data_IF_289837938328
#
_entry.id   IF_289837938328
#
_cell.length_a   1.000
_cell.length_b   1.000
_cell.length_c   1.000
_cell.angle_alpha   90.00
_cell.angle_beta   90.00
_cell.angle_gamma   90.00
#
_symmetry.space_group_name_H-M   'P 1'
#
loop_
_entity.id
_entity.type
_entity.pdbx_description
1 polymer ?
#
# COMPACT_ATOMS: atom_id res chain seq x y z
N UNK A 1 31.56 25.06 24.27
CA UNK A 1 31.26 25.06 22.88
C UNK A 1 31.73 23.98 21.89
N UNK A 2 32.18 22.88 22.39
CA UNK A 2 31.91 21.56 21.56
C UNK A 2 30.56 20.64 21.73
N UNK A 3 29.89 20.96 23.20
CA UNK A 3 28.50 20.28 23.45
C UNK A 3 27.58 21.15 22.62
N UNK A 4 27.60 22.23 22.74
CA UNK A 4 26.25 23.04 22.03
C UNK A 4 26.77 22.94 20.47
N UNK A 5 27.59 22.76 19.84
CA UNK A 5 27.65 22.55 18.45
C UNK A 5 27.22 21.25 18.08
N UNK A 6 27.44 20.15 18.93
CA UNK A 6 26.79 18.86 18.83
C UNK A 6 25.35 18.50 19.12
N UNK A 7 24.99 19.43 19.55
CA UNK A 7 23.59 19.56 19.82
C UNK A 7 22.86 20.32 19.01
N UNK A 8 23.58 21.13 18.11
CA UNK A 8 22.83 21.63 17.57
C UNK A 8 22.85 21.47 15.64
N UNK A 9 23.90 20.57 15.80
CA UNK A 9 24.03 19.59 14.60
C UNK A 9 22.82 18.17 14.41
N UNK A 10 22.63 17.56 15.82
CA UNK A 10 21.86 16.44 16.06
C UNK A 10 20.24 17.12 15.69
N UNK A 11 19.97 18.31 16.07
CA UNK A 11 19.17 19.20 15.94
C UNK A 11 18.23 19.45 14.66
N UNK A 12 19.08 19.96 13.94
CA UNK A 12 19.31 19.89 11.89
C UNK A 12 18.72 18.83 11.48
N UNK A 13 19.87 17.79 12.56
CA UNK A 13 19.29 16.52 11.74
C UNK A 13 17.93 15.68 12.25
N UNK A 14 17.51 15.75 12.81
CA UNK A 14 16.24 15.48 13.34
C UNK A 14 14.90 16.16 12.73
N UNK A 15 15.56 17.59 12.18
CA UNK A 15 14.22 18.33 11.82
C UNK A 15 14.61 18.25 10.16
N UNK A 16 15.57 17.98 9.23
CA UNK A 16 16.23 17.24 8.13
C UNK A 16 15.18 16.62 7.64
N UNK A 17 15.13 15.15 8.96
CA UNK A 17 14.56 14.12 8.70
C UNK A 17 12.89 13.67 8.48
N UNK A 18 12.72 14.97 9.11
CA UNK A 18 11.30 15.34 9.61
C UNK A 18 10.54 15.91 8.56
N UNK A 19 11.15 16.57 7.68
CA UNK A 19 10.86 17.57 6.39
C UNK A 19 11.36 16.61 5.57
N UNK A 20 11.69 15.87 4.61
CA UNK A 20 12.05 14.38 4.14
C UNK A 20 11.43 13.57 4.31
N UNK A 21 10.83 13.05 5.31
CA UNK A 21 9.93 12.27 5.39
C UNK A 21 8.41 12.93 4.94
N UNK A 22 8.17 14.09 5.34
CA UNK A 22 6.37 14.91 4.73
C UNK A 22 6.86 14.79 3.52
N UNK A 23 8.35 15.04 2.87
CA UNK A 23 8.24 15.36 1.54
C UNK A 23 8.20 13.86 0.92
N UNK A 24 8.79 13.09 0.84
CA UNK A 24 8.50 11.64 0.50
C UNK A 24 6.87 11.82 0.82
N UNK A 25 6.44 11.65 2.04
CA UNK A 25 4.99 11.55 1.79
C UNK A 25 4.02 12.28 0.73
N UNK A 26 4.60 13.05 0.75
CA UNK A 26 3.64 14.21 -0.78
C UNK A 26 4.12 13.79 -1.78
N UNK A 27 5.33 13.50 -2.35
CA UNK A 27 5.27 12.82 -2.98
C UNK A 27 4.57 11.51 -3.79
N UNK A 28 4.88 10.57 -2.60
CA UNK A 28 3.89 9.28 -3.09
C UNK A 28 1.93 9.58 -3.22
N UNK A 29 1.47 10.69 -1.77
CA UNK A 29 0.24 11.43 -2.35
C UNK A 29 0.07 11.38 -3.76
N UNK A 30 0.96 12.43 -4.16
CA UNK A 30 0.98 13.20 -5.66
C UNK A 30 0.72 11.72 -6.47
N UNK A 31 2.10 10.85 -6.22
CA UNK A 31 1.72 9.64 -6.73
C UNK A 31 0.80 8.62 -7.32
N UNK A 32 0.03 8.96 -6.11
CA UNK A 32 -1.44 8.36 -6.23
C UNK A 32 -2.75 8.52 -6.37
N UNK A 33 -2.77 10.37 -6.90
CA UNK A 33 -3.24 11.18 -7.15
C UNK A 33 -3.15 10.76 -8.81
N UNK A 34 -1.71 10.96 -9.16
CA UNK A 34 -1.81 10.76 -11.22
C UNK A 34 -2.42 9.43 -10.93
N UNK A 35 -2.42 8.27 -10.47
CA UNK A 35 -3.20 7.02 -10.65
C UNK A 35 -3.93 6.89 -10.48
N UNK A 36 -4.58 7.69 -9.48
CA UNK A 36 -6.20 7.41 -9.56
C UNK A 36 -6.98 8.14 -10.58
N UNK A 37 -6.36 9.59 -10.79
CA UNK A 37 -6.68 10.15 -12.47
C UNK A 37 -7.02 9.88 -13.48
N UNK A 38 -5.41 8.35 -13.64
CA UNK A 38 -5.32 7.78 -15.05
C UNK A 38 -6.51 6.47 -14.66
N UNK A 39 -6.78 6.10 -13.69
CA UNK A 39 -7.59 4.91 -13.44
C UNK A 39 -8.75 5.37 -13.73
N UNK A 40 -9.68 6.58 -13.75
CA UNK A 40 -11.16 6.98 -14.34
C UNK A 40 -10.82 7.07 -15.27
N UNK A 41 -9.96 7.16 -16.12
CA UNK A 41 -9.93 7.51 -17.36
C UNK A 41 -10.34 5.68 -18.05
N UNK A 42 -9.23 4.76 -17.36
CA UNK A 42 -9.90 3.53 -17.71
C UNK A 42 -11.14 2.90 -17.15
N UNK A 43 -11.74 3.45 -15.89
CA UNK A 43 -12.79 3.05 -15.60
C UNK A 43 -13.39 4.07 -14.88
N UNK A 44 -14.48 5.16 -15.53
CA UNK A 44 -15.57 5.78 -15.00
C UNK A 44 -16.17 5.47 -13.46
N UNK A 45 -16.22 4.32 -13.16
CA UNK A 45 -16.87 4.08 -11.63
C UNK A 45 -15.83 3.84 -10.31
N UNK A 46 -14.19 4.03 -11.07
CA UNK A 46 -13.13 3.50 -9.99
C UNK A 46 -12.71 4.99 -9.22
N UNK A 47 -13.28 5.35 -8.03
CA UNK A 47 -13.15 6.58 -7.26
C UNK A 47 -11.61 6.20 -6.62
N UNK A 48 -10.58 6.43 -6.90
CA UNK A 48 -9.65 5.66 -6.19
C UNK A 48 -8.62 7.09 -5.60
N UNK A 49 -9.21 8.21 -5.13
CA UNK A 49 -8.95 9.28 -4.32
C UNK A 49 -8.55 9.14 -3.03
N UNK A 50 -8.89 7.59 -2.55
CA UNK A 50 -7.95 7.46 -1.35
C UNK A 50 -6.77 7.16 -1.32
N UNK A 51 -5.79 6.16 -2.76
CA UNK A 51 -4.55 6.26 -3.46
C UNK A 51 -3.58 7.10 -2.64
N UNK A 52 -3.78 8.53 -2.73
CA UNK A 52 -3.13 9.72 -2.24
C UNK A 52 -3.26 9.43 -0.97
N UNK A 53 -3.84 9.04 -0.04
CA UNK A 53 -3.88 9.03 0.71
C UNK A 53 -3.18 7.74 1.71
N UNK A 54 -3.22 7.22 1.10
CA UNK A 54 -2.90 5.39 1.49
C UNK A 54 -1.11 5.61 1.18
N UNK A 55 -1.20 6.54 -0.03
CA UNK A 55 0.40 6.44 -0.29
C UNK A 55 1.71 7.33 0.77
N UNK A 56 0.17 8.83 1.62
CA UNK A 56 1.48 9.28 2.30
C UNK A 56 1.37 8.57 3.31
N UNK A 57 0.22 7.77 4.03
CA UNK A 57 0.42 6.96 5.29
C UNK A 57 1.02 6.14 5.26
N UNK A 58 1.32 5.36 4.11
CA UNK A 58 2.38 4.28 4.12
C UNK A 58 3.62 4.85 4.01
N UNK A 59 3.96 5.93 3.45
CA UNK A 59 5.33 6.43 3.32
C UNK A 59 5.78 6.82 4.40
N UNK A 60 4.74 7.46 5.53
CA UNK A 60 5.60 8.54 6.90
C UNK A 60 5.52 6.69 8.08
N UNK A 61 4.75 5.62 7.53
CA UNK A 61 4.72 4.49 7.85
C UNK A 61 6.32 3.86 8.09
N UNK A 62 6.45 3.86 6.90
CA UNK A 62 7.33 3.32 6.50
C UNK A 62 8.89 4.07 6.81
N UNK A 63 9.10 5.32 6.93
CA UNK A 63 10.11 6.01 7.26
C UNK A 63 10.25 6.00 8.23
N UNK A 64 9.44 5.99 9.68
CA UNK A 64 10.11 5.45 10.76
C UNK A 64 9.99 4.21 11.34
N UNK A 65 8.87 2.95 10.74
CA UNK A 65 9.68 1.56 11.03
C UNK A 65 10.63 1.08 10.41
N UNK A 66 11.35 1.73 9.04
CA UNK A 66 12.72 1.44 8.81
C UNK A 66 14.24 1.39 9.46
N UNK A 67 13.58 2.39 10.16
CA UNK A 67 15.22 2.62 11.62
C UNK A 67 14.84 1.44 12.51
N UNK A 68 13.62 1.24 13.35
CA UNK A 68 13.76 0.54 13.89
C UNK A 68 13.84 -1.22 13.28
N UNK A 69 13.68 -1.70 12.77
CA UNK A 69 13.41 -2.90 11.66
C UNK A 69 15.39 -3.29 11.33
N UNK A 70 16.10 -1.80 10.81
CA UNK A 70 17.39 -1.93 10.80
C UNK A 70 18.27 -2.21 11.52
N UNK A 71 17.55 -2.38 13.26
CA UNK A 71 18.38 -2.30 14.30
C UNK A 71 18.52 -3.57 14.37
N UNK A 72 17.32 -4.71 13.53
CA UNK A 72 17.29 -6.05 14.44
C UNK A 72 17.70 -6.95 13.10
N UNK A 73 18.18 -7.97 13.55
CA UNK A 73 19.26 -8.68 12.55
C UNK A 73 18.34 -9.62 11.69
N UNK A 74 18.97 -9.51 9.95
CA UNK A 74 18.09 -9.66 9.36
C UNK A 74 17.09 -11.03 9.41
N UNK A 75 15.94 -11.49 9.32
CA UNK A 75 15.29 -12.59 9.10
C UNK A 75 15.12 -12.97 10.83
N UNK A 76 16.04 -12.24 11.87
CA UNK A 76 14.89 -12.62 13.00
C UNK A 76 13.74 -12.85 13.36
N UNK A 77 13.39 -13.56 14.37
CA UNK A 77 12.39 -13.89 15.06
C UNK A 77 11.27 -12.08 14.88
N UNK A 78 12.27 -11.34 15.82
CA UNK A 78 11.25 -10.49 15.73
C UNK A 78 11.07 -8.98 14.81
N UNK A 79 12.06 -9.84 13.67
CA UNK A 79 12.26 -8.79 12.02
C UNK A 79 11.06 -9.39 11.61
N UNK A 80 11.02 -10.50 11.53
CA UNK A 80 9.57 -11.32 11.37
C UNK A 80 7.91 -11.04 11.82
N UNK A 81 8.07 -11.18 12.76
CA UNK A 81 7.34 -10.57 13.50
C UNK A 81 6.41 -8.92 13.58
N UNK A 82 7.97 -8.10 13.14
CA UNK A 82 7.77 -6.56 13.40
C UNK A 82 7.12 -6.31 11.45
N UNK A 83 7.35 -7.11 10.36
CA UNK A 83 7.23 -7.07 9.41
C UNK A 83 5.54 -7.09 9.06
N UNK A 84 5.69 -8.61 9.81
CA UNK A 84 4.00 -8.87 9.38
C UNK A 84 3.04 -8.40 9.80
N UNK A 85 3.42 -7.76 11.39
CA UNK A 85 2.67 -6.92 12.13
C UNK A 85 2.08 -5.78 11.44
N UNK A 86 3.38 -5.21 10.93
CA UNK A 86 2.87 -3.91 10.18
C UNK A 86 2.53 -4.48 8.58
N UNK A 87 2.32 -4.97 8.48
CA UNK A 87 1.79 -5.30 6.65
C UNK A 87 -0.04 -6.03 7.16
N UNK A 88 0.23 -6.18 8.33
CA UNK A 88 -1.48 -6.80 8.74
C UNK A 88 -2.52 -5.08 9.07
N UNK A 89 -1.76 -4.68 9.75
CA UNK A 89 -1.94 -3.53 9.83
C UNK A 89 -2.22 -2.38 8.62
N UNK A 90 -1.59 -2.41 7.93
CA UNK A 90 -1.60 -1.43 6.12
C UNK A 90 -2.85 -2.60 5.69
N UNK A 91 -2.86 -3.87 5.37
CA UNK A 91 -3.80 -4.51 4.89
C UNK A 91 -5.20 -3.79 5.32
N UNK A 92 -5.49 -3.68 6.98
CA UNK A 92 -6.76 -3.32 6.94
C UNK A 92 -7.05 -1.93 7.01
N UNK A 93 -5.99 -0.77 7.54
CA UNK A 93 -6.08 0.37 7.01
C UNK A 93 -6.34 0.37 5.39
N UNK A 94 -6.05 -0.01 4.76
CA UNK A 94 -6.31 -0.17 2.91
C UNK A 94 -7.84 -0.12 2.81
N UNK A 95 -7.99 -1.71 3.86
CA UNK A 95 -9.23 -2.03 3.60
C UNK A 95 -10.62 -1.02 4.03
N UNK A 96 -9.93 -0.82 5.08
CA UNK A 96 -10.89 0.71 5.31
C UNK A 96 -11.12 1.50 4.86
N UNK A 97 -10.02 2.39 4.33
CA UNK A 97 -9.69 3.34 3.23
C UNK A 97 -11.07 2.91 2.04
N UNK A 98 -11.04 2.28 1.50
CA UNK A 98 -11.43 1.45 -0.08
C UNK A 98 -12.77 1.32 0.59
N UNK A 99 -13.31 0.78 1.69
CA UNK A 99 -14.64 0.89 2.60
C UNK A 99 -15.51 2.09 2.52
N UNK A 100 -14.39 2.99 3.14
CA UNK A 100 -14.63 4.67 3.24
C UNK A 100 -15.16 5.44 2.43
N UNK A 101 -14.31 5.38 1.57
CA UNK A 101 -14.23 5.69 0.39
C UNK A 101 -15.70 5.63 -0.46
N UNK A 102 -16.23 4.07 -0.58
CA UNK A 102 -17.51 3.91 -0.91
C UNK A 102 -19.06 4.49 -0.33
N UNK A 103 -18.66 4.54 1.20
CA UNK A 103 -19.64 5.36 1.92
C UNK A 103 -19.74 4.02 3.07
N UNK A 104 -20.09 4.61 4.38
CA UNK A 104 -20.47 4.19 5.65
C UNK A 104 -21.10 2.91 4.93
N UNK A 105 -22.39 2.87 4.62
CA UNK A 105 -23.41 1.80 3.95
C UNK A 105 -22.76 0.80 3.44
N UNK A 106 -21.88 0.95 2.82
CA UNK A 106 -21.09 -0.02 2.02
C UNK A 106 -20.45 -0.75 2.92
N UNK A 107 -19.59 -0.04 3.40
CA UNK A 107 -18.96 -0.55 4.86
C UNK A 107 -19.46 -1.88 6.16
N UNK A 108 -20.99 -0.85 6.12
CA UNK A 108 -21.60 -2.08 7.24
C UNK A 108 -22.47 -3.28 6.43
N UNK A 109 -22.81 -2.86 5.27
CA UNK A 109 -23.68 -4.02 4.49
C UNK A 109 -22.50 -4.81 3.87
N UNK A 110 -21.07 -5.19 3.98
CA UNK A 110 -19.83 -6.03 3.76
C UNK A 110 -19.34 -6.60 4.66
N UNK A 111 -19.53 -6.27 6.16
CA UNK A 111 -19.03 -7.25 7.14
C UNK A 111 -19.90 -8.44 7.35
N UNK A 112 -21.21 -8.51 7.59
CA UNK A 112 -22.28 -9.67 7.07
C UNK A 112 -21.56 -10.55 6.08
N UNK A 113 -20.85 -10.08 4.67
CA UNK A 113 -20.70 -10.75 3.26
C UNK A 113 -19.13 -11.27 3.60
N UNK A 114 -18.24 -10.95 4.52
CA UNK A 114 -17.12 -11.57 4.88
C UNK A 114 -17.22 -12.71 5.51
N UNK A 115 -18.44 -13.05 6.51
CA UNK A 115 -18.52 -14.08 6.90
C UNK A 115 -19.02 -15.21 5.58
N UNK A 116 -19.91 -14.94 4.72
CA UNK A 116 -20.84 -15.96 3.69
C UNK A 116 -19.13 -16.44 2.82
N UNK A 117 -18.04 -15.53 2.56
CA UNK A 117 -17.70 -15.32 1.06
C UNK A 117 -16.11 -14.11 1.20
N UNK A 118 -15.52 -14.81 2.00
CA UNK A 118 -14.09 -14.50 2.59
C UNK A 118 -13.29 -13.90 1.83
N UNK A 119 -13.11 -14.83 0.60
CA UNK A 119 -11.84 -14.54 -0.24
C UNK A 119 -12.33 -13.52 -1.12
N UNK A 120 -13.52 -13.84 -1.72
CA UNK A 120 -14.26 -13.03 -2.38
C UNK A 120 -14.69 -11.48 -2.50
N UNK A 121 -14.99 -11.24 -0.95
CA UNK A 121 -15.63 -10.07 -0.80
C UNK A 121 -14.87 -9.21 -0.04
N UNK A 122 -13.55 -10.07 0.59
CA UNK A 122 -12.66 -9.15 1.08
C UNK A 122 -11.12 -8.39 0.03
N UNK A 123 -11.21 -9.50 -0.88
CA UNK A 123 -10.19 -9.60 -1.68
C UNK A 123 -10.84 -9.00 -3.18
N UNK A 124 -11.50 -8.24 -3.51
CA UNK A 124 -12.02 -7.45 -4.54
C UNK A 124 -11.01 -6.76 -5.60
N UNK A 125 -11.22 -6.66 -6.84
CA UNK A 125 -9.84 -6.22 -7.79
C UNK A 125 -9.82 -4.48 -7.11
N UNK A 126 -10.37 -3.83 -6.71
CA UNK A 126 -9.86 -2.68 -6.18
C UNK A 126 -8.91 -2.28 -4.69
N UNK A 127 -9.53 -3.43 -3.96
CA UNK A 127 -8.42 -3.44 -2.59
C UNK A 127 -7.15 -4.41 -3.31
N UNK A 128 -6.50 -4.83 -4.09
CA UNK A 128 -6.05 -5.60 -4.47
C UNK A 128 -4.74 -4.89 -5.57
N UNK A 129 -5.44 -4.02 -6.17
CA UNK A 129 -4.72 -2.96 -6.65
C UNK A 129 -4.30 -1.59 -5.83
N UNK A 130 -4.81 -1.43 -4.96
CA UNK A 130 -4.69 -0.77 -3.75
C UNK A 130 -3.62 -1.34 -2.83
N UNK A 131 -3.27 -2.56 -2.51
CA UNK A 131 -2.56 -3.26 -1.92
C UNK A 131 -0.93 -3.56 -2.71
N UNK A 132 -1.33 -3.79 -4.24
CA UNK A 132 -0.21 -3.75 -4.88
C UNK A 132 0.35 -2.02 -5.20
N UNK A 133 -0.30 -0.91 -4.88
CA UNK A 133 0.40 0.22 -5.16
C UNK A 133 0.81 0.30 -3.75
N UNK A 134 0.28 0.33 -2.56
CA UNK A 134 0.82 0.27 -1.15
C UNK A 134 2.31 -0.23 -1.20
N UNK A 135 2.32 -1.49 -2.03
CA UNK A 135 3.71 -2.83 -1.63
C UNK A 135 4.72 -1.44 -2.71
N UNK A 136 4.27 -1.28 -4.19
CA UNK A 136 5.42 -0.12 -4.77
C UNK A 136 5.92 0.79 -3.86
N UNK A 137 5.01 1.44 -3.12
CA UNK A 137 5.32 3.05 -2.09
C UNK A 137 6.12 2.30 -0.95
N UNK A 138 5.83 1.03 -0.25
CA UNK A 138 6.68 1.09 0.71
C UNK A 138 8.10 0.08 0.52
N UNK A 139 8.19 -0.55 -1.03
CA UNK A 139 9.53 -0.33 -1.43
C UNK A 139 10.21 0.71 -1.71
N UNK A 140 9.65 1.55 -2.68
CA UNK A 140 10.24 3.05 -2.69
C UNK A 140 10.33 4.16 -1.42
N UNK A 141 9.74 4.07 -0.98
CA UNK A 141 10.13 4.74 0.36
C UNK A 141 11.04 4.05 1.04
N UNK A 142 11.01 2.88 1.33
CA UNK A 142 12.30 2.11 2.11
C UNK A 142 13.46 2.63 1.00
N UNK A 143 13.43 2.35 0.22
CA UNK A 143 14.69 2.88 -0.86
C UNK A 143 15.58 4.13 -0.80
N UNK A 144 14.47 5.29 -0.93
CA UNK A 144 14.71 6.54 -0.62
C UNK A 144 15.22 7.10 0.73
N UNK A 145 14.14 6.34 1.95
CA UNK A 145 14.88 6.27 3.00
C UNK A 145 16.63 6.03 3.30
N UNK A 146 17.10 4.66 3.03
CA UNK A 146 18.33 4.48 3.05
C UNK A 146 19.10 4.85 2.55
N UNK A 147 19.12 5.84 1.27
CA UNK A 147 19.68 6.55 0.45
C UNK A 147 19.87 7.75 1.26
N UNK A 148 19.05 8.72 1.71
CA UNK A 148 18.73 9.81 2.69
C UNK A 148 19.67 9.40 4.59
N UNK A 149 19.60 8.42 4.38
CA UNK A 149 20.61 8.00 5.82
C UNK A 149 22.15 7.61 5.38
N UNK A 150 22.17 6.95 3.84
CA UNK A 150 23.31 7.18 3.70
C UNK A 150 24.08 8.60 3.49
N UNK A 151 23.60 9.57 3.39
CA UNK A 151 24.01 10.47 3.09
C UNK A 151 24.57 10.93 4.63
N UNK A 152 23.56 11.03 5.83
CA UNK A 152 23.48 11.48 6.81
C UNK A 152 24.73 11.84 7.75
N UNK A 153 24.75 12.21 8.58
CA UNK A 153 26.48 12.70 9.19
C UNK A 153 27.22 11.34 9.93
N UNK A 154 25.82 10.20 10.26
CA UNK A 154 26.74 9.36 11.17
C UNK A 154 27.25 8.86 9.90
N UNK A 155 26.69 8.15 9.05
CA UNK A 155 27.44 7.53 7.77
C UNK A 155 28.61 8.32 7.14
N UNK A 156 28.45 9.54 6.56
CA UNK A 156 30.00 10.03 7.05
C UNK A 156 31.29 10.02 7.99
N UNK A 157 30.65 9.72 9.00
CA UNK A 157 31.86 9.74 10.31
C UNK A 157 32.17 8.18 9.72
N UNK A 158 30.74 7.58 10.11
CA UNK A 158 31.82 6.06 9.49
C UNK A 158 32.86 5.56 8.64
N UNK A 159 32.17 5.91 7.17
CA UNK A 159 32.88 6.22 6.32
C UNK A 159 34.60 6.66 6.22
N UNK A 160 34.37 7.92 7.42
CA UNK A 160 36.24 8.45 7.83
C UNK A 160 36.85 7.48 8.57
N UNK A 161 35.92 6.70 9.21
CA UNK A 161 36.72 5.77 10.12
C UNK A 161 37.21 4.33 9.68
N UNK A 162 36.20 3.87 8.15
CA UNK A 162 36.38 3.06 7.49
C UNK A 162 36.98 3.34 6.42
N UNK A 163 37.96 4.03 6.66
CA UNK A 163 39.60 4.16 5.14
C UNK A 163 39.36 3.32 4.06
N UNK A 164 39.40 2.19 4.26
CA UNK A 164 39.93 1.02 3.29
C UNK A 164 39.36 0.07 1.96
N UNK A 165 38.05 0.18 2.35
CA UNK A 165 37.75 -0.68 1.48
C UNK A 165 36.52 -0.28 -0.29
N UNK A 166 36.28 0.83 0.16
CA UNK A 166 35.22 0.76 -1.16
C UNK A 166 35.43 2.65 -1.78
N UNK A 167 36.47 2.70 -3.13
CA UNK A 167 36.22 3.75 -3.67
C UNK A 167 35.24 3.91 -4.81
N UNK A 168 34.79 2.60 -5.36
CA UNK A 168 33.38 2.06 -6.43
C UNK A 168 32.14 2.76 -6.48
N UNK A 169 32.02 2.68 -4.99
CA UNK A 169 30.66 3.00 -5.11
C UNK A 169 29.78 4.15 -5.60
N UNK A 170 28.97 4.30 -6.32
CA UNK A 170 28.23 5.30 -7.17
C UNK A 170 27.78 6.15 -5.76
N UNK A 171 27.93 7.23 -5.73
CA UNK A 171 27.71 8.45 -4.87
C UNK A 171 26.03 8.27 -4.17
N UNK A 172 25.54 8.12 -3.11
CA UNK A 172 24.12 7.60 -2.88
C UNK A 172 23.11 9.27 -3.13
N UNK A 173 23.80 10.25 -3.23
CA UNK A 173 23.32 11.08 -5.04
C UNK A 173 22.21 11.19 -5.48
N UNK A 174 23.34 10.10 -6.70
CA UNK A 174 23.55 10.05 -7.84
C UNK A 174 22.33 8.82 -7.82
N UNK A 175 22.06 7.93 -6.89
CA UNK A 175 21.40 6.87 -6.51
C UNK A 175 19.95 7.35 -6.08
N UNK A 176 20.25 8.67 -5.44
CA UNK A 176 18.67 8.91 -5.20
C UNK A 176 17.96 10.05 -6.50
N UNK A 177 19.07 10.48 -7.08
CA UNK A 177 18.42 10.88 -8.43
C UNK A 177 17.91 9.75 -9.67
N UNK A 178 18.64 8.91 -9.98
CA UNK A 178 18.22 8.06 -10.58
C UNK A 178 16.97 7.21 -10.60
N UNK A 179 16.73 6.77 -8.91
CA UNK A 179 15.24 6.32 -8.28
C UNK A 179 14.63 7.40 -8.29
N UNK A 180 14.68 8.15 -8.10
CA UNK A 180 13.43 9.53 -8.50
C UNK A 180 12.92 9.89 -9.52
N UNK A 181 13.91 10.59 -10.14
CA UNK A 181 13.24 10.34 -11.60
C UNK A 181 13.19 9.52 -12.39
N UNK A 182 13.52 8.32 -12.07
CA UNK A 182 13.18 7.02 -12.78
C UNK A 182 11.88 6.54 -12.66
N UNK A 183 11.30 6.76 -11.44
CA UNK A 183 10.19 6.27 -10.74
C UNK A 183 8.76 8.17 -11.38
N UNK A 184 9.27 8.90 -11.60
CA UNK A 184 8.95 9.76 -11.98
C UNK A 184 8.44 9.91 -13.32
N UNK A 185 9.55 9.21 -14.22
CA UNK A 185 9.35 8.69 -15.49
C UNK A 185 8.65 7.85 -15.86
N UNK A 186 8.30 6.70 -14.82
CA UNK A 186 7.13 6.50 -15.15
C UNK A 186 6.25 6.49 -14.78
N UNK A 187 5.78 7.47 -13.81
CA UNK A 187 4.79 7.83 -13.49
C UNK A 187 4.17 8.75 -15.01
N UNK A 188 5.47 9.65 -15.15
CA UNK A 188 4.86 10.19 -16.74
C UNK A 188 4.46 9.59 -17.81
N UNK A 189 4.63 8.04 -17.82
CA UNK A 189 4.62 7.67 -18.56
C UNK A 189 3.18 7.05 -18.38
N UNK A 190 2.57 6.60 -17.38
CA UNK A 190 1.21 6.13 -16.83
C UNK A 190 0.29 7.98 -17.27
N UNK A 191 0.50 9.18 -16.98
CA UNK A 191 -0.08 10.08 -17.29
C UNK A 191 -0.17 10.19 -18.85
N UNK A 192 0.98 10.44 -19.68
CA UNK A 192 1.03 10.50 -20.72
C UNK A 192 0.12 9.05 -21.46
N UNK A 193 0.16 7.96 -21.06
CA UNK A 193 -0.84 6.98 -21.50
C UNK A 193 -1.85 7.20 -21.04
N UNK A 194 -2.64 7.48 -20.07
CA UNK A 194 -3.88 8.12 -19.71
C UNK A 194 -4.44 9.40 -20.08
N UNK A 195 -4.02 10.16 -20.85
CA UNK A 195 -3.95 11.25 -21.81
C UNK A 195 -4.36 10.58 -23.32
N UNK A 196 -3.99 9.49 -23.82
CA UNK A 196 -3.90 9.04 -25.21
C UNK A 196 -5.70 8.20 -24.80
N UNK A 197 -6.75 8.84 -25.26
CA UNK A 197 -7.80 8.20 -25.34
C UNK A 197 -8.24 7.04 -26.07
N UNK A 198 -7.46 6.07 -25.47
CA UNK A 198 -6.89 4.77 -26.06
C UNK A 198 -9.22 4.07 -26.53
N UNK A 199 -9.73 4.66 -25.82
CA UNK A 199 -10.88 4.25 -26.44
C UNK A 199 -11.36 5.04 -27.59
N UNK A 200 -11.06 6.04 -28.02
CA UNK A 200 -11.20 6.94 -29.18
C UNK A 200 -11.04 5.90 -30.57
N UNK A 201 -8.99 5.34 -29.88
CA UNK A 201 -8.70 3.99 -30.66
C UNK A 201 -9.45 2.85 -31.24
N UNK A 202 -10.21 2.26 -30.21
CA UNK A 202 -10.73 1.04 -29.70
C UNK A 202 -12.25 1.26 -30.82
N UNK A 203 -12.56 2.56 -30.61
CA UNK A 203 -14.43 2.53 -30.93
C UNK A 203 -14.48 3.01 -32.63
N UNK A 204 -13.26 2.19 -33.42
CA UNK A 204 -13.16 2.41 -34.79
C UNK A 204 -13.92 3.56 -35.79
N UNK A 205 -13.91 4.58 -35.38
CA UNK A 205 -14.01 6.25 -35.84
C UNK A 205 -12.44 7.22 -36.04
N UNK A 206 -12.00 6.65 -37.19
CA UNK A 206 -11.13 7.24 -37.86
C UNK A 206 -11.02 8.93 -37.44
N UNK A 207 -11.49 9.29 -37.02
CA UNK A 207 -11.41 10.59 -36.25
C UNK A 207 -10.85 10.97 -34.96
N UNK A 208 -9.40 11.62 -34.89
CA UNK A 208 -8.51 11.99 -33.90
C UNK A 208 -9.28 13.24 -33.14
N UNK A 209 -10.82 12.93 -32.21
CA UNK A 209 -11.36 13.54 -31.74
C UNK A 209 -10.36 14.19 -30.70
N UNK A 210 -9.54 15.03 -30.70
CA UNK A 210 -8.38 16.10 -30.02
C UNK A 210 -9.47 16.64 -28.52
N UNK A 211 -10.67 16.33 -27.52
CA UNK A 211 -10.83 16.52 -26.72
C UNK A 211 -10.02 17.26 -26.05
N UNK A 212 -10.12 18.57 -25.87
CA UNK A 212 -9.13 19.55 -25.37
C UNK A 212 -9.05 19.39 -23.63
N UNK A 213 -8.60 18.30 -23.35
CA UNK A 213 -8.60 17.81 -22.14
C UNK A 213 -7.42 19.31 -21.19
N UNK A 214 -7.86 19.86 -20.65
CA UNK A 214 -6.28 20.68 -19.50
C UNK A 214 -5.37 20.15 -19.13
N UNK A 215 -4.59 20.66 -19.67
CA UNK A 215 -3.15 20.23 -19.32
C UNK A 215 -2.70 19.84 -18.14
N UNK A 216 -3.99 19.94 -17.07
CA UNK A 216 -3.94 19.84 -15.86
C UNK A 216 -4.63 18.41 -15.43
N UNK A 217 -5.48 18.04 -16.39
CA UNK A 217 -6.58 16.93 -16.45
C UNK A 217 -5.80 15.69 -16.30
N UNK A 218 -6.00 14.57 -16.12
CA UNK A 218 -6.08 12.86 -16.43
C UNK A 218 -4.39 12.70 -15.48
N UNK A 219 -4.03 13.24 -14.40
CA UNK A 219 -3.07 12.62 -13.68
C UNK A 219 -2.03 13.90 -13.63
N UNK A 220 -2.09 14.67 -14.38
CA UNK A 220 -1.27 15.83 -15.47
C UNK A 220 -0.54 16.74 -13.51
N UNK A 221 -1.06 17.14 -12.84
CA UNK A 221 -1.14 18.00 -11.80
C UNK A 221 -0.56 17.06 -10.85
N UNK A 222 -0.82 15.54 -9.97
CA UNK A 222 -0.60 14.92 -9.11
C UNK A 222 1.23 14.25 -9.65
N UNK A 223 1.97 14.68 -11.15
CA UNK A 223 2.78 14.38 -11.91
C UNK A 223 3.39 15.45 -11.52
N UNK A 224 3.28 17.18 -11.97
CA UNK A 224 3.63 17.85 -11.71
C UNK A 224 4.10 17.76 -10.16
N UNK A 225 3.33 17.85 -9.28
CA UNK A 225 3.62 17.96 -8.04
C UNK A 225 4.41 16.93 -7.48
N UNK A 226 4.19 15.76 -8.12
CA UNK A 226 5.38 14.74 -7.46
C UNK A 226 7.06 15.05 -7.95
N UNK A 227 7.21 15.99 -9.00
CA UNK A 227 8.42 16.67 -9.48
C UNK A 227 8.66 17.66 -8.71
N UNK A 228 7.62 18.32 -8.24
CA UNK A 228 7.93 19.48 -7.45
C UNK A 228 8.85 19.14 -6.13
N UNK A 229 8.03 18.33 -5.39
CA UNK A 229 8.55 17.49 -4.33
C UNK A 229 9.43 16.70 -4.15
N UNK A 230 10.32 15.98 -5.09
CA UNK A 230 11.51 15.78 -5.77
C UNK A 230 12.51 16.22 -5.29
N UNK A 231 12.48 17.40 -6.34
CA UNK A 231 12.85 18.33 -6.09
C UNK A 231 13.82 18.91 -5.16
N UNK A 232 12.21 19.46 -4.21
CA UNK A 232 12.69 20.16 -3.29
C UNK A 232 13.53 18.76 -1.77
N UNK A 233 13.01 17.25 -2.39
CA UNK A 233 13.55 16.26 -1.43
C UNK A 233 15.26 16.40 -1.96
N UNK A 234 15.65 16.33 -3.70
CA UNK A 234 16.77 16.29 -4.29
C UNK A 234 17.58 17.51 -3.35
N UNK A 235 16.74 18.79 -3.41
CA UNK A 235 17.78 20.36 -2.55
C UNK A 235 17.74 19.75 -1.18
N UNK A 236 17.00 19.08 -0.35
CA UNK A 236 17.28 18.72 0.72
C UNK A 236 18.05 18.11 0.78
N UNK A 237 18.58 16.66 0.04
CA UNK A 237 19.66 16.31 0.07
C UNK A 237 21.23 17.05 0.20
N UNK A 238 21.20 17.61 -0.91
CA UNK A 238 22.21 18.77 -1.16
C UNK A 238 22.80 19.58 0.20
N UNK A 239 21.72 20.07 0.56
CA UNK A 239 21.67 20.70 2.41
C UNK A 239 22.55 19.85 2.66
N UNK A 240 22.03 18.80 3.45
CA UNK A 240 22.83 17.64 4.29
C UNK A 240 24.25 17.46 3.76
N UNK A 241 24.71 16.82 2.68
CA UNK A 241 25.76 16.90 2.23
C UNK A 241 26.75 17.90 2.64
N UNK A 242 26.30 19.57 2.37
CA UNK A 242 26.97 20.26 2.35
C UNK A 242 27.40 20.66 4.50
N UNK A 243 26.29 20.45 5.17
CA UNK A 243 26.16 21.15 6.22
C UNK A 243 26.72 19.60 7.26
N UNK A 244 27.06 19.00 6.40
CA UNK A 244 27.59 17.56 6.79
C UNK A 244 29.21 17.81 6.46
N UNK A 245 29.61 18.60 5.47
CA UNK A 245 30.77 18.69 5.07
C UNK A 245 31.84 20.25 6.08
N UNK A 246 30.69 20.96 6.19
CA UNK A 246 30.47 22.28 7.36
C UNK A 246 31.00 21.34 8.65
N UNK A 247 30.32 20.75 8.83
CA UNK A 247 30.22 19.99 10.29
C UNK A 247 31.83 19.45 10.61
N UNK A 248 32.41 18.78 9.23
CA UNK A 248 33.47 18.53 9.38
C UNK A 248 34.83 18.91 9.26
N UNK A 249 34.67 20.04 8.48
CA UNK A 249 35.12 21.06 9.16
C UNK A 249 35.26 22.57 9.86
N UNK A 250 34.34 22.04 10.86
CA UNK A 250 34.14 23.02 12.16
C UNK A 250 33.45 24.18 11.85
N UNK A 251 32.84 24.75 10.59
CA UNK A 251 32.22 25.91 10.30
C UNK A 251 30.61 25.84 10.76
N UNK A 252 30.83 26.64 11.62
CA UNK A 252 29.07 27.17 12.92
C UNK A 252 28.30 27.67 12.03
N UNK A 253 27.17 26.47 11.84
CA UNK A 253 25.96 26.30 11.27
C UNK A 253 25.25 27.07 12.38
N UNK A 254 24.15 27.89 11.79
CA UNK A 254 22.97 28.02 12.65
C UNK A 254 21.97 27.07 12.71
N UNK A 255 20.94 27.04 13.91
CA UNK A 255 19.84 26.12 14.28
C UNK A 255 18.82 26.30 12.89
N UNK A 256 18.61 27.55 12.95
CA UNK A 256 17.25 28.19 11.72
C UNK A 256 17.34 27.86 10.48
N UNK A 257 18.71 27.27 10.12
CA UNK A 257 19.16 27.12 8.17
C UNK A 257 18.11 26.10 7.32
N UNK A 258 18.32 24.73 8.13
CA UNK A 258 17.85 23.70 7.85
C UNK A 258 16.03 24.16 6.89
N UNK A 259 15.09 24.86 8.31
CA UNK A 259 14.07 24.94 7.51
C UNK A 259 14.03 26.40 6.68
N UNK A 260 15.27 27.60 6.78
CA UNK A 260 14.69 28.22 6.05
C UNK A 260 15.43 27.90 4.79
N UNK A 261 16.33 27.17 4.60
CA UNK A 261 16.88 26.23 2.79
C UNK A 261 15.32 25.34 2.36
N UNK A 262 14.53 24.56 3.24
CA UNK A 262 13.83 24.30 2.76
C UNK A 262 12.55 25.28 2.17
N UNK A 263 11.86 26.46 2.96
CA UNK A 263 11.67 27.59 2.71
C UNK A 263 11.65 28.18 1.21
N UNK A 264 13.13 28.55 1.49
CA UNK A 264 13.37 29.18 -0.24
C UNK A 264 13.15 28.10 -1.22
N UNK A 265 13.83 26.87 -0.70
CA UNK A 265 13.50 25.72 -1.96
C UNK A 265 12.24 25.55 -2.80
N UNK A 266 11.31 25.66 -1.92
CA UNK A 266 9.97 25.60 -1.84
C UNK A 266 9.40 26.47 -2.82
N UNK A 267 9.98 27.97 -2.25
CA UNK A 267 9.37 29.14 -2.59
C UNK A 267 9.78 29.56 -4.03
N UNK A 268 11.27 29.48 -4.24
CA UNK A 268 11.97 29.20 -5.17
C UNK A 268 11.28 28.19 -6.66
N UNK A 269 10.53 27.25 -5.97
CA UNK A 269 9.91 26.34 -7.06
C UNK A 269 8.48 26.63 -7.52
N UNK A 270 8.04 27.24 -6.47
CA UNK A 270 6.54 27.53 -6.82
C UNK A 270 6.65 29.23 -7.49
N UNK A 271 7.90 29.43 -7.15
CA UNK A 271 7.79 30.61 -8.51
C UNK A 271 8.28 30.40 -10.03
N UNK A 272 8.96 28.96 -9.89
CA UNK A 272 9.41 28.32 -11.23
C UNK A 272 7.76 27.99 -11.56
N UNK A 273 6.80 27.63 -11.12
CA UNK A 273 5.70 27.32 -11.67
C UNK A 273 4.68 28.10 -11.98
N UNK A 274 4.79 29.61 -11.18
CA UNK A 274 4.36 30.58 -11.65
C UNK A 274 4.96 31.32 -13.20
N UNK A 275 6.16 31.51 -13.20
CA UNK A 275 6.73 31.62 -14.27
C UNK A 275 5.92 30.61 -15.89
N UNK A 276 6.48 29.00 -15.23
CA UNK A 276 5.52 28.09 -16.44
C UNK A 276 4.37 27.83 -16.68
N UNK A 277 3.53 28.88 -15.73
CA UNK A 277 2.11 28.88 -16.18
C UNK A 277 2.00 30.32 -17.08
N UNK A 278 2.71 31.21 -17.12
CA UNK A 278 2.70 32.21 -17.76
C UNK A 278 3.02 31.85 -18.86
N UNK A 279 4.06 31.14 -18.73
CA UNK A 279 4.89 30.69 -20.58
C UNK A 279 3.44 30.58 -21.62
N UNK A 280 3.29 30.33 -22.55
CA UNK A 280 2.39 30.26 -23.82
C UNK A 280 2.94 28.62 -24.07
N UNK A 281 2.39 27.64 -23.38
CA UNK A 281 2.48 26.36 -23.59
C UNK A 281 2.23 25.63 -24.36
N UNK A 282 1.40 26.88 -26.01
CA UNK A 282 0.72 26.41 -27.05
C UNK A 282 1.65 26.37 -27.85
N UNK A 283 2.60 26.70 -28.07
CA UNK A 283 3.76 26.41 -28.97
C UNK A 283 4.42 24.86 -29.26
N UNK A 284 4.14 23.91 -27.50
CA UNK A 284 4.62 22.62 -28.02
C UNK A 284 3.65 22.03 -28.57
N UNK A 285 2.32 22.28 -28.99
CA UNK A 285 1.50 21.14 -29.66
C UNK A 285 2.16 20.66 -30.65
N UNK A 286 3.28 20.98 -31.70
CA UNK A 286 3.50 20.79 -32.87
C UNK A 286 4.38 19.17 -32.55
N UNK A 287 5.29 19.65 -31.33
CA UNK A 287 6.19 18.43 -30.96
C UNK A 287 5.23 17.18 -30.49
N UNK A 288 4.44 17.49 -29.87
CA UNK A 288 3.52 16.42 -29.19
C UNK A 288 2.49 15.88 -29.73
N UNK A 289 2.35 16.52 -30.88
CA UNK A 289 1.58 15.66 -32.07
C UNK A 289 2.40 14.84 -32.74
N UNK A 290 3.68 15.57 -33.26
CA UNK A 290 4.68 14.62 -33.92
C UNK A 290 4.84 13.25 -32.85
N UNK A 291 4.84 13.44 -31.80
CA UNK A 291 5.55 12.34 -30.83
C UNK A 291 4.36 11.50 -30.95
N UNK A 292 3.48 11.98 -30.57
CA UNK A 292 1.82 11.27 -30.71
C UNK A 292 1.64 9.97 -31.98
N UNK A 293 2.55 10.46 -33.10
CA UNK A 293 2.21 10.04 -34.28
C UNK A 293 2.89 9.09 -34.51
N UNK A 294 4.41 9.41 -34.14
CA UNK A 294 5.21 8.61 -33.86
C UNK A 294 4.96 7.06 -33.29
N UNK A 295 4.22 7.24 -31.73
CA UNK A 295 3.51 6.39 -30.82
C UNK A 295 2.71 5.65 -31.58
N UNK A 296 1.79 5.77 -32.43
CA UNK A 296 0.61 5.37 -32.97
C UNK A 296 1.19 4.80 -33.95
N UNK A 297 1.88 5.22 -34.91
CA UNK A 297 2.47 4.00 -35.97
C UNK A 297 3.32 3.21 -35.15
N UNK A 298 4.09 3.37 -34.24
CA UNK A 298 4.50 2.04 -33.22
C UNK A 298 3.84 1.36 -32.47
N UNK A 299 2.81 1.40 -31.94
CA UNK A 299 1.63 0.81 -31.62
C UNK A 299 1.29 0.09 -32.75
N UNK A 300 0.35 0.77 -33.75
CA UNK A 300 0.12 0.22 -35.20
C UNK A 300 1.23 -0.89 -35.82
N UNK A 301 2.18 -0.43 -35.81
CA UNK A 301 3.24 -1.57 -36.39
C UNK A 301 3.38 -3.21 -35.53
N UNK A 302 3.49 -2.47 -34.28
CA UNK A 302 3.06 -3.54 -32.72
C UNK A 302 1.96 -4.50 -32.96
N UNK A 303 0.94 -4.10 -33.17
CA UNK A 303 -0.57 -4.39 -33.59
C UNK A 303 -0.88 -5.23 -34.75
N UNK A 304 -0.10 -4.85 -35.52
CA UNK A 304 -0.06 -5.39 -36.84
C UNK A 304 0.72 -6.70 -36.83
N UNK A 305 2.08 -6.60 -36.03
CA UNK A 305 2.91 -7.88 -35.98
C UNK A 305 2.16 -8.80 -35.17
N UNK A 306 1.82 -8.75 -34.10
CA UNK A 306 0.63 -9.50 -33.01
C UNK A 306 0.07 -10.20 -34.39
N UNK A 307 -0.86 -9.24 -34.90
CA UNK A 307 -1.96 -10.11 -35.61
C UNK A 307 -1.60 -10.55 -36.91
N UNK A 308 -0.03 -10.92 -37.47
CA UNK A 308 0.61 -11.23 -38.33
C UNK A 308 0.60 -12.84 -37.35
N UNK A 309 1.19 -13.29 -36.10
CA UNK A 309 1.31 -14.11 -35.60
C UNK A 309 0.08 -14.70 -35.28
N UNK A 310 -0.70 -14.13 -35.10
CA UNK A 310 -2.12 -14.53 -34.75
C UNK A 310 -3.16 -15.18 -35.74
N UNK A 311 -2.57 -14.66 -36.74
CA UNK A 311 -3.05 -15.24 -37.99
C UNK A 311 -2.16 -16.27 -38.80
N UNK A 312 -0.91 -16.42 -38.54
CA UNK A 312 0.04 -17.34 -39.10
C UNK A 312 -0.29 -18.84 -37.87
N UNK A 313 -0.48 -18.56 -36.46
CA UNK A 313 -0.72 -19.60 -35.73
C UNK A 313 -2.24 -20.08 -36.13
N UNK A 314 -3.41 -19.15 -35.92
CA UNK A 314 -4.74 -19.32 -36.66
C UNK A 314 -4.80 -20.65 -37.76
N UNK A 315 -3.69 -20.06 -38.72
CA UNK A 315 -3.76 -20.88 -40.15
C UNK A 315 -2.76 -22.10 -39.72
N UNK A 316 -1.72 -22.11 -38.70
CA UNK A 316 -1.20 -23.62 -38.28
C UNK A 316 -1.68 -24.56 -37.59
N UNK A 317 -3.32 -23.65 -36.94
CA UNK A 317 -4.34 -24.54 -36.08
C UNK A 317 -5.37 -25.14 -37.30
N UNK A 318 -5.45 -24.72 -38.66
CA UNK A 318 -6.97 -25.07 -39.15
C UNK A 318 -6.36 -25.82 -40.15
N UNK A 319 -4.60 -25.76 -40.10
CA UNK A 319 -4.39 -27.32 -41.29
C UNK A 319 -4.87 -28.16 -40.78
N UNK A 320 -5.34 -28.95 -39.69
CA UNK A 320 -5.50 -30.14 -39.58
C UNK A 320 -6.99 -30.24 -39.66
N UNK A 321 -7.47 -29.55 -39.29
CA UNK A 321 -8.63 -29.58 -39.59
C UNK A 321 -9.72 -29.07 -41.23
N UNK A 322 -8.83 -28.62 -42.03
CA UNK A 322 -8.54 -28.92 -43.52
C UNK A 322 -8.48 -30.59 -44.38
N UNK A 323 -7.29 -31.19 -43.62
CA UNK A 323 -6.96 -32.37 -43.50
C UNK A 323 -8.40 -33.35 -43.26
N UNK A 324 -9.09 -33.20 -42.07
CA UNK A 324 -10.24 -33.99 -41.31
C UNK A 324 -11.56 -33.58 -42.57
N UNK A 325 -11.10 -33.04 -43.32
CA UNK A 325 -12.59 -32.92 -44.08
C UNK A 325 -14.08 -32.67 -43.56
N UNK A 326 -13.47 -32.02 -42.86
CA UNK A 326 -14.99 -31.73 -41.82
C UNK A 326 -15.99 -30.72 -42.67
N UNK A 327 -16.90 -31.32 -43.04
CA UNK A 327 -18.01 -30.73 -43.82
C UNK A 327 -18.65 -29.48 -42.26
N UNK A 328 -18.60 -28.17 -42.81
CA UNK A 328 -19.20 -27.82 -41.80
C UNK A 328 -20.59 -28.11 -41.75
N UNK A 329 -21.37 -28.21 -41.17
CA UNK A 329 -22.46 -28.61 -41.13
C UNK A 329 -23.30 -27.02 -41.27
N UNK A 330 -23.98 -26.47 -42.68
CA UNK A 330 -24.12 -25.61 -43.41
C UNK A 330 -26.02 -25.62 -42.37
N UNK A 331 -25.80 -26.05 -41.16
CA UNK A 331 -26.98 -25.22 -40.47
C UNK A 331 -26.49 -24.67 -39.13
N UNK A 332 -26.12 -23.34 -39.28
CA UNK A 332 -25.99 -22.78 -38.21
C UNK A 332 -28.17 -22.57 -37.75
N UNK A 333 -28.51 -22.49 -36.20
CA UNK A 333 -30.33 -22.70 -36.30
C UNK A 333 -29.89 -21.14 -36.21
N UNK A 334 -30.76 -21.13 -37.57
CA UNK A 334 -32.09 -19.68 -37.32
C UNK A 334 -32.17 -19.20 -35.93
N UNK A 335 -32.05 -18.66 -35.34
CA UNK A 335 -32.45 -18.39 -34.08
C UNK A 335 -34.00 -17.68 -34.79
N UNK A 336 -35.09 -19.00 -33.98
CA UNK A 336 -36.28 -18.95 -33.87
C UNK A 336 -36.74 -18.23 -32.94
N UNK A 337 -38.04 -17.18 -33.32
CA UNK A 337 -38.39 -16.12 -32.47
C UNK A 337 -38.97 -16.82 -31.38
N UNK A 338 -38.90 -15.68 -30.17
CA UNK A 338 -39.49 -16.29 -28.79
C UNK A 338 -40.53 -17.11 -28.59
N UNK A 339 -40.24 -18.24 -27.87
CA UNK A 339 -41.03 -18.95 -27.59
C UNK A 339 -41.87 -18.63 -26.05
N UNK A 340 -43.07 -18.72 -25.53
CA UNK A 340 -43.68 -18.85 -24.56
C UNK A 340 -43.42 -19.39 -23.29
N UNK A 341 -43.62 -19.00 -22.10
CA UNK A 341 -43.24 -19.93 -21.02
C UNK A 341 -43.41 -21.54 -20.77
N UNK A 342 -42.25 -21.84 -20.42
CA UNK A 342 -42.37 -23.19 -20.18
C UNK A 342 -42.23 -22.76 -18.12
N UNK A 343 -42.73 -23.79 -17.93
CA UNK A 343 -42.52 -23.63 -15.65
C UNK A 343 -41.40 -23.35 -15.53
N UNK A 344 -41.42 -22.82 -14.40
CA UNK A 344 -40.18 -22.48 -12.71
C UNK A 344 -39.55 -23.84 -12.19
N UNK A 345 -38.82 -23.49 -11.25
CA UNK A 345 -37.49 -24.71 -11.71
C UNK A 345 -37.45 -25.79 -10.72
N UNK A 346 -36.41 -26.86 -11.08
CA UNK A 346 -35.98 -27.76 -10.59
C UNK A 346 -35.17 -27.09 -9.87
N UNK A 347 -35.72 -27.12 -8.44
CA UNK A 347 -34.90 -27.11 -6.90
C UNK A 347 -34.02 -28.04 -6.58
N UNK A 348 -32.90 -27.71 -7.50
CA UNK A 348 -31.48 -27.84 -6.67
C UNK A 348 -31.64 -28.03 -5.32
N UNK A 349 -31.97 -28.44 -4.60
CA UNK A 349 -32.37 -27.94 -2.91
C UNK A 349 -30.81 -28.17 -2.31
N UNK A 350 -30.62 -27.13 -2.43
CA UNK A 350 -28.80 -26.82 -1.43
C UNK A 350 -29.58 -27.87 -0.02
N UNK A 351 -28.72 -28.77 -0.01
CA UNK A 351 -28.21 -30.02 0.74
C UNK A 351 -27.88 -28.25 2.27
N UNK A 352 -29.14 -28.23 2.81
CA UNK A 352 -29.22 -27.23 4.00
C UNK A 352 -28.10 -27.47 5.09
N UNK A 353 -26.76 -26.31 4.93
CA UNK A 353 -25.68 -26.62 5.53
C UNK A 353 -26.11 -26.77 6.74
N UNK A 354 -25.93 -27.77 7.98
CA UNK A 354 -25.92 -28.35 9.12
C UNK A 354 -25.85 -26.37 9.82
N UNK A 355 -27.22 -25.84 10.61
CA UNK A 355 -27.07 -24.19 10.55
C UNK A 355 -26.21 -23.97 11.84
N UNK A 356 -25.86 -25.06 12.56
CA UNK A 356 -25.10 -24.91 13.88
C UNK A 356 -23.43 -24.92 13.39
N UNK A 357 -23.58 -25.85 12.81
CA UNK A 357 -21.79 -25.80 11.81
C UNK A 357 -21.59 -24.68 11.03
N UNK A 358 -22.20 -24.39 10.08
CA UNK A 358 -21.81 -22.47 10.46
C UNK A 358 -21.57 -21.73 11.26
N UNK A 359 -22.78 -22.05 11.90
CA UNK A 359 -22.50 -20.85 13.44
C UNK A 359 -21.05 -21.19 13.81
N UNK A 360 -21.01 -22.57 14.25
CA UNK A 360 -19.62 -22.45 15.16
C UNK A 360 -18.26 -22.18 13.91
N UNK A 361 -18.48 -22.45 12.68
CA UNK A 361 -17.09 -21.78 11.55
C UNK A 361 -17.44 -20.62 12.15
N UNK A 362 -18.64 -19.49 11.70
CA UNK A 362 -18.46 -18.40 11.55
C UNK A 362 -17.95 -17.54 13.63
N UNK A 363 -18.18 -18.29 14.58
CA UNK A 363 -17.72 -17.79 15.94
C UNK A 363 -16.11 -18.36 15.94
N UNK A 364 -15.95 -19.38 15.31
CA UNK A 364 -14.18 -19.51 15.32
C UNK A 364 -13.44 -18.81 14.14
N UNK A 365 -14.32 -18.31 12.99
CA UNK A 365 -13.37 -17.43 12.10
C UNK A 365 -13.66 -15.95 12.61
N UNK A 366 -14.37 -15.22 13.65
CA UNK A 366 -14.05 -13.99 14.37
C UNK A 366 -13.38 -13.96 15.33
N UNK A 367 -13.49 -15.32 16.33
CA UNK A 367 -12.68 -15.24 17.30
C UNK A 367 -10.92 -15.46 16.54
N UNK A 368 -10.74 -15.85 15.72
CA UNK A 368 -9.06 -16.14 15.19
C UNK A 368 -9.08 -14.96 14.44
N UNK A 369 -9.77 -14.36 13.95
CA UNK A 369 -9.48 -12.83 12.94
C UNK A 369 -10.00 -12.16 14.09
N UNK A 370 -10.10 -11.79 14.87
CA UNK A 370 -9.98 -10.75 15.92
C UNK A 370 -9.12 -11.28 17.02
N UNK A 371 -8.61 -12.16 17.16
CA UNK A 371 -7.32 -12.48 17.64
C UNK A 371 -6.16 -11.85 16.77
N UNK A 372 -6.06 -12.44 16.01
CA UNK A 372 -5.34 -12.10 14.67
C UNK A 372 -4.68 -10.06 14.69
N UNK A 373 -6.25 -9.99 14.47
CA UNK A 373 -6.23 -8.18 14.41
C UNK A 373 -5.87 -7.60 15.73
N UNK A 374 -6.95 -8.04 16.79
CA UNK A 374 -6.21 -7.36 18.27
C UNK A 374 -4.55 -7.72 18.31
N UNK A 375 -4.25 -9.11 18.37
CA UNK A 375 -3.20 -9.11 18.48
C UNK A 375 -1.76 -8.15 17.52
N UNK A 376 -2.13 -7.76 16.72
CA UNK A 376 -1.48 -7.34 16.00
C UNK A 376 -1.55 -5.65 16.52
N UNK A 377 -2.90 -5.20 16.58
CA UNK A 377 -2.43 -3.82 16.92
C UNK A 377 -2.25 -3.92 18.47
N UNK A 378 -2.37 -4.34 19.21
CA UNK A 378 -1.47 -4.49 20.49
C UNK A 378 -0.07 -4.42 20.35
N UNK A 379 0.55 -5.41 19.73
CA UNK A 379 1.88 -5.26 19.03
C UNK A 379 2.22 -4.67 19.10
N UNK A 380 1.66 -3.14 17.55
CA UNK A 380 2.20 -2.37 16.78
C UNK A 380 2.10 -1.12 18.10
N UNK A 381 0.78 -1.39 18.30
CA UNK A 381 0.67 0.19 19.81
C UNK A 381 2.12 0.05 20.89
N UNK A 382 2.64 -1.62 21.09
CA UNK A 382 3.56 -1.51 21.84
C UNK A 382 5.04 -1.26 21.17
N UNK A 383 5.47 -1.24 20.02
CA UNK A 383 6.67 -1.04 19.56
C UNK A 383 6.60 0.37 18.83
N UNK A 384 5.22 1.08 18.69
CA UNK A 384 5.10 2.55 18.53
C UNK A 384 4.95 3.32 20.23
N UNK A 385 5.74 3.24 20.74
CA UNK A 385 5.21 4.29 22.47
C UNK A 385 4.87 5.50 22.07
N UNK A 386 5.46 6.38 21.03
CA UNK A 386 5.46 7.75 20.21
C UNK A 386 4.04 7.72 20.19
N UNK A 387 3.08 6.91 19.24
CA UNK A 387 1.88 6.85 18.96
C UNK A 387 0.91 6.63 20.07
N UNK A 388 1.64 5.53 20.93
CA UNK A 388 0.17 5.77 22.06
C UNK A 388 0.13 6.69 22.75
N UNK A 389 1.56 7.32 22.79
CA UNK A 389 1.22 8.63 23.87
C UNK A 389 0.83 9.75 23.43
N UNK A 390 1.05 9.63 22.12
CA UNK A 390 -0.27 10.54 20.93
C UNK A 390 -1.88 10.25 21.42
N UNK A 391 -2.19 8.94 21.26
CA UNK A 391 -3.10 8.31 20.86
C UNK A 391 -3.92 8.71 22.94
N UNK A 392 -2.81 8.46 23.63
CA UNK A 392 -3.58 8.82 25.02
C UNK A 392 -3.77 10.55 25.47
N UNK A 393 -4.03 11.30 24.31
CA UNK A 393 -3.78 12.91 24.92
C UNK A 393 -5.16 13.02 23.84
N UNK A 394 -6.10 11.93 22.89
CA UNK A 394 -7.15 12.10 22.51
C UNK A 394 -8.37 11.85 23.30
N UNK A 395 -9.75 12.78 23.83
CA UNK A 395 -9.94 12.76 24.58
C UNK A 395 -11.07 11.59 24.53
N UNK A 396 -11.01 10.85 23.45
CA UNK A 396 -11.90 9.86 22.88
C UNK A 396 -11.11 8.63 23.69
N UNK A 397 -10.03 8.37 23.76
CA UNK A 397 -9.08 7.37 24.13
C UNK A 397 -9.47 6.94 25.73
N UNK A 398 -10.17 7.40 26.41
CA UNK A 398 -10.89 7.36 28.16
C UNK A 398 -11.79 6.19 27.75
N UNK A 399 -12.88 5.93 26.59
CA UNK A 399 -13.68 5.39 26.44
C UNK A 399 -13.54 3.74 25.46
N UNK A 400 -12.61 4.27 24.88
CA UNK A 400 -12.05 2.91 24.10
C UNK A 400 -11.23 2.11 25.20
N UNK A 401 -10.04 2.66 25.92
CA UNK A 401 -9.62 2.13 27.23
C UNK A 401 -10.89 1.76 28.04
N UNK A 402 -11.99 1.96 28.73
CA UNK A 402 -12.56 1.97 29.37
C UNK A 402 -13.48 0.48 28.80
N UNK A 403 -13.35 0.93 27.08
CA UNK A 403 -14.37 -0.43 26.22
C UNK A 403 -13.50 -1.73 26.21
N UNK A 404 -12.17 -1.88 26.65
CA UNK A 404 -11.20 -2.89 26.51
C UNK A 404 -10.32 -3.18 27.30
N UNK A 405 -10.80 -2.57 28.51
CA UNK A 405 -10.46 -2.69 30.23
C UNK A 405 -11.76 -3.71 30.64
N UNK A 406 -13.27 -3.35 29.81
CA UNK A 406 -14.59 -4.07 30.32
C UNK A 406 -13.98 -5.54 29.42
N UNK A 407 -13.80 -5.60 27.85
CA UNK A 407 -14.04 -6.84 27.39
C UNK A 407 -12.38 -7.63 27.63
N UNK A 408 -11.73 -7.17 28.34
CA UNK A 408 -10.21 -8.02 29.17
C UNK A 408 -10.94 -8.88 30.08
N UNK A 409 -11.71 -7.92 31.02
CA UNK A 409 -12.06 -8.43 32.27
C UNK A 409 -13.32 -9.63 32.25
N UNK A 410 -14.27 -9.04 30.81
CA UNK A 410 -14.59 -11.00 30.65
C UNK A 410 -13.82 -12.10 30.42
N UNK A 411 -13.14 -11.40 29.64
CA UNK A 411 -12.16 -12.62 29.18
C UNK A 411 -11.42 -13.42 30.54
N UNK A 412 -11.08 -12.47 31.67
CA UNK A 412 -10.53 -12.71 33.14
C UNK A 412 -11.55 -13.38 33.69
N UNK A 413 -13.04 -13.04 33.48
CA UNK A 413 -13.62 -13.59 34.44
C UNK A 413 -14.13 -15.45 33.51
N UNK A 414 -14.39 -15.30 32.51
CA UNK A 414 -14.27 -16.61 31.57
C UNK A 414 -13.35 -17.60 31.52
N UNK A 415 -11.70 -17.00 31.76
CA UNK A 415 -10.82 -17.83 32.19
C UNK A 415 -11.02 -18.29 34.56
N UNK A 416 -11.58 -17.18 35.43
CA UNK A 416 -12.01 -17.91 36.55
C UNK A 416 -12.85 -19.36 36.23
N UNK A 417 -13.94 -18.64 35.70
CA UNK A 417 -15.44 -19.64 35.34
C UNK A 417 -14.78 -21.14 34.93
N UNK A 418 -13.75 -20.86 33.66
CA UNK A 418 -13.63 -22.21 33.17
C UNK A 418 -12.20 -23.04 34.37
N UNK A 419 -11.47 -22.09 35.16
CA UNK A 419 -10.80 -22.71 35.94
C UNK A 419 -11.84 -23.39 37.23
N UNK A 420 -12.80 -22.88 37.58
CA UNK A 420 -13.30 -23.30 38.65
C UNK A 420 -14.34 -24.43 38.29
N UNK A 421 -14.73 -24.31 36.99
CA UNK A 421 -15.26 -26.14 36.42
C UNK A 421 -14.92 -26.72 35.73
N UNK A 422 -12.96 -26.98 35.75
CA UNK A 422 -12.16 -27.49 35.70
C UNK A 422 -11.60 -28.22 37.11
N UNK A 423 -11.64 -27.10 37.62
CA UNK A 423 -11.26 -27.56 40.07
C UNK A 423 -12.69 -28.51 39.90
N UNK A 424 -13.51 -28.33 39.46
CA UNK A 424 -14.66 -29.04 40.46
C UNK A 424 -14.86 -30.06 39.35
N UNK A 425 -14.50 -30.81 38.16
CA UNK A 425 -14.58 -31.67 37.79
C UNK A 425 -13.51 -32.33 38.04
N UNK A 426 -12.29 -32.00 38.23
CA UNK A 426 -11.05 -32.35 39.08
C UNK A 426 -11.43 -32.92 40.61
N UNK A 427 -12.02 -32.49 41.00
CA UNK A 427 -12.65 -32.51 42.37
C UNK A 427 -13.99 -33.80 42.47
N UNK A 428 -14.63 -33.76 41.31
CA UNK A 428 -15.72 -34.70 41.03
C UNK A 428 -15.26 -36.37 40.73
N UNK A 429 -13.80 -36.46 39.92
CA UNK A 429 -13.05 -37.48 39.18
C UNK A 429 -12.27 -37.96 39.98
N UNK A 430 -11.97 -37.25 41.25
CA UNK A 430 -10.77 -37.74 42.97
C UNK A 430 -11.82 -38.66 43.35
N UNK A 431 -11.75 -39.65 43.16
CA UNK A 431 -12.76 -41.28 43.95
C UNK A 431 -11.94 -40.65 44.93
N UNK A 432 -13.11 -40.52 46.22
CA UNK A 432 -13.14 -40.25 47.28
C UNK A 432 -12.57 -41.80 48.06
N UNK A 433 -11.22 -41.94 47.75
CA UNK A 433 -10.81 -43.25 48.55
C UNK A 433 -10.92 -43.17 50.35
N UNK A 434 -11.95 -43.63 50.82
CA UNK A 434 -12.38 -43.66 52.27
C UNK A 434 -11.13 -44.82 52.91
N UNK A 435 -10.58 -43.93 53.61
CA UNK A 435 -9.28 -44.91 54.28
C UNK A 435 -9.96 -45.41 55.71
N UNK A 436 -11.04 -45.55 55.90
CA UNK A 436 -12.03 -45.91 56.96
C UNK A 436 -12.31 -47.47 56.34
N UNK A 437 -12.92 -47.65 55.23
CA UNK A 437 -13.53 -49.06 54.97
C UNK A 437 -13.00 -50.51 54.91
N UNK A 438 -11.45 -50.70 55.68
CA UNK A 438 -10.60 -51.81 55.03
C UNK A 438 -10.57 -52.50 56.71
N UNK A 439 -10.98 -52.15 58.17
CA UNK A 439 -11.31 -52.85 58.73
C UNK A 439 -12.14 -54.26 58.92
N UNK A 440 -12.84 -54.49 58.37
CA UNK A 440 -13.82 -55.52 57.93
C UNK A 440 -13.60 -57.18 57.85
N UNK A 441 -11.96 -56.80 57.64
CA UNK A 441 -11.73 -58.55 57.29
C UNK A 441 -10.21 -59.19 58.06
N UNK A 442 -10.77 -59.08 59.10
CA UNK A 442 -9.88 -59.81 60.51
C UNK A 442 -11.10 -60.48 61.13
N UNK A 443 -12.19 -60.98 61.08
CA UNK A 443 -12.88 -62.28 61.74
C UNK A 443 -13.60 -63.22 60.85
N UNK A 444 -12.91 -63.90 60.20
CA UNK A 444 -13.20 -65.73 60.22
C UNK A 444 -11.93 -66.51 59.50
N UNK A 445 -10.84 -66.98 60.03
CA UNK A 445 -10.37 -68.32 60.05
C UNK A 445 -9.46 -67.91 60.76
#
# INVERSE_FOLDING_TARGET
MKQAYLEASHFNEQRHRLISAFLIGLMMAAAGLSISQAGRQISSTWQADYLAVIGFLIAIERFYTLRAIKKMSTLSREWVVALSTQWIINLLVIKLMVLLSAGFEVLVAEIPRWQRAFPQSFFNAEYLAAVIFALIIWFFTGALVELLDAMGLNAALIAREVITAERDATPPRQRLMAIVFGFGAVLMFFTAMARVDLRALFESNLGIVHHNLSPLAAGGAGTLLYFMFALALLSQGNYITLNTRWFLQRVPVSRAMASRWAIYSLAFLLLLILIASILPTSYSLGFLSVMGYLLDLLISFFMLLVGIIMAVLGFIISLPFLLFNRDVPADLPQAPRPTLMAPPPELVTPTAPIPWLELLKSVIFWAIFILVVGYSIVQYLRQHEEVMAALRKFPGWKIISAFWDWISSLFGNLNRGMNRVIAAGKARLRPQVDPTNVSGFSRLL
#
